data_IF_739889230335
#
_entry.id   IF_739889230335
#
_cell.length_a   1.000
_cell.length_b   1.000
_cell.length_c   1.000
_cell.angle_alpha   90.00
_cell.angle_beta   90.00
_cell.angle_gamma   90.00
#
_symmetry.space_group_name_H-M   'P 1'
#
loop_
_entity.id
_entity.type
_entity.pdbx_description
1 polymer ?
#
# COMPACT_ATOMS: atom_id res chain seq x y z
N UNK A 1 15.54 12.28 6.60
CA UNK A 1 14.39 12.19 6.65
C UNK A 1 13.78 11.51 5.85
N UNK A 2 12.69 10.25 6.08
CA UNK A 2 12.16 9.36 4.71
C UNK A 2 10.99 9.87 4.59
N UNK A 3 10.66 10.08 3.29
CA UNK A 3 8.95 10.40 3.03
C UNK A 3 8.32 9.14 3.21
N UNK A 4 7.25 9.00 4.13
CA UNK A 4 6.09 7.98 3.55
C UNK A 4 5.10 8.53 3.26
N UNK A 5 4.39 7.75 2.34
CA UNK A 5 3.19 8.12 1.19
C UNK A 5 1.82 7.95 2.82
N UNK A 6 1.25 9.05 2.33
CA UNK A 6 0.17 8.82 3.46
C UNK A 6 -1.05 8.34 2.61
N UNK A 7 -1.81 7.22 3.10
CA UNK A 7 -2.69 6.14 2.57
C UNK A 7 -2.65 6.00 1.13
N UNK A 8 -3.63 5.30 0.82
CA UNK A 8 -4.39 5.52 -0.58
C UNK A 8 -5.42 6.42 -0.61
N UNK A 9 -5.59 7.59 -1.96
CA UNK A 9 -6.10 8.77 -1.75
C UNK A 9 -6.97 8.04 -3.81
N UNK A 10 -8.32 8.43 -3.66
CA UNK A 10 -9.06 8.26 -4.81
C UNK A 10 -8.43 9.55 -5.50
N UNK A 11 -8.15 9.60 -7.09
CA UNK A 11 -7.77 10.69 -8.03
C UNK A 11 -9.41 10.84 -8.43
N UNK A 12 -9.62 11.78 -8.58
CA UNK A 12 -11.00 12.51 -9.16
C UNK A 12 -10.85 12.89 -10.64
N UNK A 13 -9.75 13.46 -10.72
CA UNK A 13 -9.15 14.23 -12.32
C UNK A 13 -7.71 14.11 -12.81
N UNK A 14 -7.35 13.86 -13.73
CA UNK A 14 -6.00 14.29 -14.47
C UNK A 14 -5.92 16.00 -14.62
N UNK A 15 -5.05 16.35 -13.99
CA UNK A 15 -5.32 18.37 -14.75
C UNK A 15 -3.79 18.27 -15.35
N UNK A 16 -3.98 18.47 -17.01
CA UNK A 16 -3.26 18.38 -17.97
C UNK A 16 -2.20 16.78 -18.22
N UNK A 17 -0.99 16.95 -17.55
CA UNK A 17 -0.50 15.74 -17.66
C UNK A 17 0.62 15.53 -16.88
N UNK A 18 0.48 16.48 -15.56
CA UNK A 18 1.57 16.82 -14.76
C UNK A 18 1.24 16.68 -13.28
N UNK A 19 -0.04 16.54 -13.06
CA UNK A 19 -1.11 17.14 -12.23
C UNK A 19 -2.59 15.90 -11.87
N UNK A 20 -2.80 15.82 -10.46
CA UNK A 20 -4.36 14.90 -10.14
C UNK A 20 -4.81 15.62 -9.50
N UNK A 21 -5.64 15.86 -9.44
CA UNK A 21 -6.89 15.98 -8.46
C UNK A 21 -7.17 14.96 -7.50
N UNK A 22 -7.37 14.74 -6.41
CA UNK A 22 -7.19 14.02 -5.51
C UNK A 22 -8.53 14.39 -4.23
N UNK A 23 -9.50 12.87 -3.57
CA UNK A 23 -10.41 13.32 -3.19
C UNK A 23 -9.56 13.17 -1.27
N UNK A 24 -9.73 14.28 -0.97
CA UNK A 24 -9.20 14.70 0.80
C UNK A 24 -10.14 13.99 1.62
N UNK A 25 -9.62 13.42 2.62
CA UNK A 25 -10.66 13.60 3.83
C UNK A 25 -10.31 14.52 4.64
N UNK A 26 -11.92 14.48 5.34
CA UNK A 26 -11.92 15.96 6.13
C UNK A 26 -11.01 16.52 7.01
N UNK A 27 -9.95 15.26 8.26
CA UNK A 27 -8.92 15.74 8.26
C UNK A 27 -7.99 16.26 7.75
N UNK A 28 -7.89 16.32 6.23
CA UNK A 28 -6.93 16.94 5.27
C UNK A 28 -7.90 18.36 4.05
N UNK A 29 -8.96 18.45 4.93
CA UNK A 29 -9.37 19.10 3.68
C UNK A 29 -8.69 20.98 3.59
N UNK A 30 -7.77 21.39 4.82
CA UNK A 30 -7.23 22.74 4.60
C UNK A 30 -6.10 22.67 3.59
N UNK A 31 -5.71 21.56 3.04
CA UNK A 31 -4.94 21.17 2.12
C UNK A 31 -4.90 21.38 0.99
N UNK A 32 -4.09 21.62 -0.16
CA UNK A 32 -4.93 21.91 -1.19
C UNK A 32 -4.98 20.62 -2.00
N UNK A 33 -6.24 20.22 -2.87
CA UNK A 33 -6.70 18.72 -3.14
C UNK A 33 -5.57 18.13 -4.86
N UNK A 34 -5.04 19.07 -5.70
CA UNK A 34 -4.31 19.00 -6.61
C UNK A 34 -2.39 18.77 -6.13
N UNK A 35 -2.10 17.94 -6.81
CA UNK A 35 -0.48 17.39 -6.42
C UNK A 35 -0.03 16.77 -7.51
N UNK A 36 0.97 16.98 -7.76
CA UNK A 36 1.95 16.75 -8.90
C UNK A 36 1.88 15.13 -9.03
N UNK A 37 2.25 14.63 -9.80
CA UNK A 37 2.53 13.51 -10.52
C UNK A 37 3.52 12.23 -9.88
N UNK A 38 4.54 13.23 -9.41
CA UNK A 38 5.82 13.04 -9.13
C UNK A 38 6.19 12.51 -7.47
N UNK A 39 4.80 13.21 -6.77
CA UNK A 39 4.08 12.84 -5.30
C UNK A 39 3.46 12.14 -5.22
N UNK A 40 2.98 10.95 -6.40
CA UNK A 40 1.86 9.94 -6.17
C UNK A 40 3.18 8.57 -6.33
N UNK A 41 2.16 7.67 -5.78
CA UNK A 41 2.60 5.80 -6.64
C UNK A 41 1.19 5.10 -6.22
N UNK A 42 1.16 4.63 -7.53
CA UNK A 42 0.06 3.77 -7.98
C UNK A 42 -0.31 2.80 -6.66
N UNK A 43 -1.27 2.56 -6.23
CA UNK A 43 -1.44 1.52 -4.75
C UNK A 43 -2.25 0.57 -5.44
N UNK A 44 -1.76 -0.44 -5.10
CA UNK A 44 -1.96 -1.93 -5.47
C UNK A 44 -2.38 -2.60 -4.30
N UNK A 45 -3.84 -3.14 -4.44
CA UNK A 45 -4.34 -4.19 -3.63
C UNK A 45 -3.16 -5.60 -2.88
N UNK A 46 -2.95 -5.47 -1.87
CA UNK A 46 -2.32 -6.92 -1.57
C UNK A 46 -3.02 -8.00 -1.78
N UNK A 47 -2.27 -9.22 -1.91
CA UNK A 47 -3.21 -10.64 -2.10
C UNK A 47 -3.93 -10.87 -0.94
N UNK A 48 -3.76 -10.05 0.34
CA UNK A 48 -4.36 -10.24 1.58
C UNK A 48 -5.63 -9.57 1.89
N UNK A 49 -5.50 -8.45 0.95
CA UNK A 49 -7.04 -7.60 0.33
C UNK A 49 -7.64 -7.74 -0.42
N UNK A 50 -7.05 -8.62 -1.44
CA UNK A 50 -7.73 -9.28 -2.93
C UNK A 50 -8.81 -10.65 -2.21
N UNK A 51 -7.72 -11.12 -1.33
CA UNK A 51 -8.13 -12.63 -0.97
C UNK A 51 -8.81 -12.58 1.11
N UNK A 52 -9.43 -11.86 1.63
CA UNK A 52 -9.50 -11.50 2.97
C UNK A 52 -9.67 -13.42 4.10
N UNK A 53 -10.24 -14.46 2.68
CA UNK A 53 -10.94 -15.47 2.76
C UNK A 53 -9.48 -16.67 3.14
N UNK A 54 -8.44 -16.25 2.06
CA UNK A 54 -7.63 -17.42 1.89
C UNK A 54 -6.67 -17.72 3.19
N UNK A 55 -7.10 -18.87 3.51
CA UNK A 55 -6.26 -19.29 4.66
C UNK A 55 -4.39 -19.48 4.49
N UNK A 56 -3.63 -18.51 4.83
CA UNK A 56 -2.68 -18.68 5.32
C UNK A 56 -2.11 -20.54 4.81
N UNK A 57 -1.21 -20.89 4.18
CA UNK A 57 -1.00 -22.55 4.39
C UNK A 57 -0.14 -22.40 5.47
N UNK A 58 -0.06 -23.27 6.33
CA UNK A 58 0.70 -23.39 7.26
C UNK A 58 2.23 -23.26 6.95
N UNK A 59 3.20 -22.60 7.59
CA UNK A 59 4.28 -22.53 7.41
C UNK A 59 4.89 -23.85 7.61
N UNK A 60 5.40 -24.41 6.36
CA UNK A 60 6.24 -25.87 6.88
C UNK A 60 6.88 -25.57 8.29
N UNK A 61 7.17 -26.48 9.34
CA UNK A 61 7.63 -26.89 10.67
C UNK A 61 9.26 -26.54 10.04
N UNK A 62 10.11 -26.04 10.51
CA UNK A 62 11.47 -25.76 10.31
C UNK A 62 11.66 -27.27 10.80
N UNK A 63 12.48 -28.17 9.86
CA UNK A 63 13.06 -29.65 10.21
C UNK A 63 14.36 -29.49 10.85
N UNK A 64 14.17 -29.63 12.46
CA UNK A 64 14.77 -29.89 13.46
C UNK A 64 15.88 -30.92 13.32
N UNK A 65 16.85 -30.73 12.54
CA UNK A 65 18.20 -31.86 12.13
C UNK A 65 18.42 -32.21 13.69
N UNK A 66 17.83 -33.51 13.95
CA UNK A 66 18.39 -33.96 14.83
C UNK A 66 19.00 -34.82 14.82
N UNK A 67 20.61 -34.36 15.02
CA UNK A 67 22.20 -34.83 15.24
C UNK A 67 21.63 -36.18 15.69
N UNK A 68 21.82 -37.81 15.13
CA UNK A 68 21.75 -38.94 16.00
C UNK A 68 23.54 -38.98 16.94
N UNK A 69 23.82 -38.61 17.77
CA UNK A 69 24.92 -39.03 18.44
C UNK A 69 24.97 -40.27 18.85
N UNK A 70 26.12 -40.92 18.31
CA UNK A 70 26.78 -42.63 18.13
C UNK A 70 26.81 -42.88 19.39
#
# INVERSE_FOLDING_TARGET
MRYSFVRPFTIIKLIGKNAVEVKLAEESSRKHPVFPVSLIKPYFQTEEDKFPTRKKNPVPPEIVEVEDSP
#
